data_IF_906571175030
#
_entry.id   IF_906571175030
#
_cell.length_a   1.000
_cell.length_b   1.000
_cell.length_c   1.000
_cell.angle_alpha   90.00
_cell.angle_beta   90.00
_cell.angle_gamma   90.00
#
_symmetry.space_group_name_H-M   'P 1'
#
loop_
_entity.id
_entity.type
_entity.pdbx_description
1 polymer ?
#
# COMPACT_ATOMS: atom_id res chain seq x y z
N UNK A 1 12.06 -12.20 -1.60
CA UNK A 1 11.50 -13.31 -0.65
C UNK A 1 9.94 -13.69 -1.65
N UNK A 2 9.63 -13.15 -2.00
CA UNK A 2 8.07 -13.54 -2.98
C UNK A 2 8.24 -14.43 -4.26
N UNK A 3 9.72 -14.01 -4.76
CA UNK A 3 10.33 -14.70 -6.04
C UNK A 3 10.50 -15.82 -6.03
N UNK A 4 11.33 -16.71 -4.29
CA UNK A 4 12.38 -17.53 -4.04
C UNK A 4 10.56 -18.78 -3.48
N UNK A 5 9.94 -18.02 -3.56
CA UNK A 5 8.64 -18.88 -2.85
C UNK A 5 7.63 -19.12 -4.68
N UNK A 6 8.21 -19.00 -5.72
CA UNK A 6 7.25 -19.29 -6.72
C UNK A 6 6.64 -17.70 -7.53
N UNK A 7 6.93 -16.47 -7.13
CA UNK A 7 5.82 -15.58 -7.41
C UNK A 7 6.88 -14.84 -8.84
N UNK A 8 6.32 -14.81 -9.53
CA UNK A 8 6.79 -13.66 -11.00
C UNK A 8 6.23 -12.19 -9.85
N UNK A 9 7.19 -10.84 -10.06
CA UNK A 9 7.10 -10.21 -9.10
C UNK A 9 7.21 -8.99 -10.35
N UNK A 10 6.72 -8.13 -10.11
CA UNK A 10 6.67 -6.46 -10.92
C UNK A 10 6.21 -5.53 -9.98
N UNK A 11 7.38 -4.83 -10.50
CA UNK A 11 7.13 -3.67 -9.45
C UNK A 11 7.40 -2.02 -9.69
N UNK A 12 5.68 -1.71 -9.58
CA UNK A 12 5.39 -0.84 -10.28
C UNK A 12 5.90 0.58 -9.41
N UNK A 13 7.05 1.24 -9.91
CA UNK A 13 6.81 2.87 -9.14
C UNK A 13 6.15 3.93 -9.31
N UNK A 14 5.86 4.91 -8.60
CA UNK A 14 5.01 6.05 -8.70
C UNK A 14 5.71 6.85 -10.01
N UNK A 15 5.95 6.52 -11.18
CA UNK A 15 6.34 7.58 -12.02
C UNK A 15 5.09 8.22 -12.93
N UNK A 16 4.85 9.59 -13.19
CA UNK A 16 3.74 10.48 -13.74
C UNK A 16 4.19 10.27 -15.59
N UNK A 17 5.00 9.38 -15.94
CA UNK A 17 5.28 9.41 -17.58
C UNK A 17 5.11 7.69 -17.41
N UNK A 18 4.60 7.01 -16.69
CA UNK A 18 3.97 5.63 -16.67
C UNK A 18 2.51 5.48 -17.52
N UNK A 19 2.81 5.16 -18.63
CA UNK A 19 0.88 4.95 -19.47
C UNK A 19 0.35 4.54 -18.79
N UNK A 20 -1.48 5.05 -18.34
CA UNK A 20 -2.40 4.35 -17.79
C UNK A 20 -2.55 2.57 -18.34
N UNK A 21 -2.37 2.53 -19.24
CA UNK A 21 -2.71 1.28 -20.28
C UNK A 21 -1.36 0.00 -19.60
N UNK A 22 -0.53 0.77 -18.93
CA UNK A 22 0.47 -0.31 -18.47
C UNK A 22 -0.25 -0.32 -17.32
N UNK A 23 -0.63 0.33 -16.58
CA UNK A 23 -1.15 0.03 -15.36
C UNK A 23 -1.97 -0.63 -14.93
N UNK A 24 -3.12 -0.90 -16.06
CA UNK A 24 -4.23 -1.58 -15.99
C UNK A 24 -3.36 -3.01 -16.37
N UNK A 25 -3.19 -3.44 -17.71
CA UNK A 25 -2.45 -4.34 -17.86
C UNK A 25 -1.53 -5.19 -16.46
N UNK A 26 -1.14 -4.68 -16.23
CA UNK A 26 -0.07 -5.06 -15.21
C UNK A 26 -0.87 -5.52 -13.82
N UNK A 27 -2.29 -4.30 -13.56
CA UNK A 27 -2.80 -4.95 -12.28
C UNK A 27 -3.82 -5.96 -12.55
N UNK A 28 -4.41 -5.64 -13.83
CA UNK A 28 -5.69 -6.91 -14.29
C UNK A 28 -5.44 -8.05 -14.53
N UNK A 29 -4.13 -8.08 -14.56
CA UNK A 29 -3.05 -9.65 -14.97
C UNK A 29 -2.25 -9.79 -13.45
N UNK A 30 -2.22 -9.11 -12.37
CA UNK A 30 -1.81 -9.56 -11.19
C UNK A 30 -2.84 -10.33 -10.24
N UNK A 31 -2.38 -11.13 -9.16
CA UNK A 31 -2.59 -12.18 -8.48
C UNK A 31 -3.39 -11.83 -7.03
N UNK A 32 -1.96 -10.75 -6.95
CA UNK A 32 -1.54 -10.20 -5.38
C UNK A 32 -0.66 -9.30 -5.82
N UNK A 33 -1.19 -7.67 -5.14
CA UNK A 33 -1.21 -6.42 -5.44
C UNK A 33 -0.66 -6.09 -3.84
N UNK A 34 0.56 -5.45 -3.18
CA UNK A 34 0.80 -4.96 -2.57
C UNK A 34 1.15 -3.62 -2.32
N UNK A 35 0.85 -2.86 -2.20
CA UNK A 35 0.68 -1.05 -1.92
C UNK A 35 0.95 -0.30 -0.79
N UNK A 36 1.66 0.60 -0.42
CA UNK A 36 1.54 1.27 0.95
C UNK A 36 0.58 2.33 0.78
N UNK A 37 -0.59 2.29 1.62
CA UNK A 37 -1.74 3.88 1.69
C UNK A 37 -1.13 4.71 0.61
N UNK A 38 -1.72 5.24 0.55
CA UNK A 38 -1.51 6.69 -0.44
C UNK A 38 -2.16 6.58 -1.77
N UNK A 39 -2.47 7.79 -2.79
CA UNK A 39 -3.33 8.34 -3.88
C UNK A 39 -3.29 7.60 -5.21
N UNK A 40 -1.73 6.67 -5.44
CA UNK A 40 -1.17 5.88 -6.48
C UNK A 40 -1.77 4.42 -6.38
N UNK A 41 -2.31 4.22 -4.87
CA UNK A 41 -2.84 2.86 -4.62
C UNK A 41 -4.15 3.14 -5.61
N UNK A 42 -5.32 3.41 -5.71
CA UNK A 42 -6.68 3.61 -6.32
C UNK A 42 -6.42 2.58 -7.16
N UNK A 43 -5.50 2.79 -8.20
CA UNK A 43 -4.95 2.02 -9.33
C UNK A 43 -5.65 0.42 -8.91
N UNK A 44 -5.80 0.13 -7.91
CA UNK A 44 -6.15 -1.54 -7.64
C UNK A 44 -7.79 -1.34 -8.10
N UNK A 45 -8.64 -0.34 -8.59
CA UNK A 45 -9.74 -0.39 -8.95
C UNK A 45 -9.48 -1.45 -10.77
N UNK A 46 -7.99 -1.83 -11.43
CA UNK A 46 -8.17 -2.32 -12.34
C UNK A 46 -7.76 -4.21 -12.03
N UNK A 47 -7.50 -4.38 -11.00
CA UNK A 47 -7.41 -5.52 -10.69
C UNK A 47 -8.83 -6.76 -10.59
N UNK A 48 -8.45 -7.70 -10.96
CA UNK A 48 -10.14 -8.54 -11.13
C UNK A 48 -10.53 -9.28 -9.71
N UNK A 49 -11.97 -9.50 -9.66
CA UNK A 49 -12.60 -10.19 -8.43
C UNK A 49 -12.11 -11.27 -8.10
N UNK A 50 -12.03 -11.38 -6.98
CA UNK A 50 -11.27 -12.73 -6.20
C UNK A 50 -9.77 -12.68 -5.49
N UNK A 51 -9.38 -11.57 -6.20
CA UNK A 51 -7.66 -11.73 -5.75
C UNK A 51 -7.24 -11.03 -4.76
N UNK A 52 -6.20 -10.19 -4.49
CA UNK A 52 -5.51 -10.33 -3.03
C UNK A 52 -4.78 -8.55 -3.33
N UNK A 53 -5.73 -7.85 -2.10
CA UNK A 53 -4.81 -6.54 -2.07
C UNK A 53 -4.41 -6.06 -0.86
N UNK A 54 -3.17 -6.60 -0.60
CA UNK A 54 -2.10 -6.33 0.55
C UNK A 54 -2.04 -4.70 1.08
N UNK A 55 -2.53 -3.63 1.40
CA UNK A 55 -2.08 -2.49 2.25
C UNK A 55 -1.36 -2.41 3.03
N UNK A 56 -0.25 -2.06 2.65
CA UNK A 56 0.58 -1.08 4.20
C UNK A 56 0.22 -0.07 4.83
N UNK A 57 -0.29 0.04 6.03
CA UNK A 57 -0.74 0.79 6.72
C UNK A 57 0.38 1.83 7.30
N UNK A 58 0.58 3.04 7.24
CA UNK A 58 1.76 3.50 8.09
C UNK A 58 1.12 3.54 8.93
N UNK A 59 1.80 4.78 9.89
CA UNK A 59 1.64 5.14 11.29
C UNK A 59 0.28 5.76 11.39
N UNK A 60 -0.29 5.64 11.91
CA UNK A 60 -1.73 6.66 12.67
C UNK A 60 -2.99 7.26 11.09
N UNK A 61 -2.42 6.09 10.14
CA UNK A 61 -3.34 6.25 8.93
C UNK A 61 -4.88 5.00 8.98
N UNK A 62 -4.63 3.97 9.86
CA UNK A 62 -5.80 3.14 10.20
C UNK A 62 -7.04 3.31 9.57
N UNK A 63 -7.73 4.19 10.50
CA UNK A 63 -9.36 4.53 9.86
C UNK A 63 -9.28 5.30 8.32
N UNK A 64 -8.63 5.81 7.96
CA UNK A 64 -8.23 6.61 6.48
C UNK A 64 -8.11 5.25 5.50
N UNK A 65 -7.25 4.04 6.15
CA UNK A 65 -7.12 3.16 5.14
C UNK A 65 -8.31 2.65 5.09
N UNK A 66 -8.91 1.88 5.91
CA UNK A 66 -10.42 1.11 6.25
C UNK A 66 -11.28 2.18 5.17
N UNK A 67 -11.45 3.16 5.37
CA UNK A 67 -12.04 4.00 4.53
C UNK A 67 -11.90 4.60 3.25
N UNK A 68 -10.51 4.87 2.49
CA UNK A 68 -10.45 5.34 1.52
C UNK A 68 -10.45 3.90 0.66
N UNK A 69 -9.51 2.33 1.42
CA UNK A 69 -9.37 1.56 0.30
C UNK A 69 -9.83 0.05 0.61
N UNK A 70 -9.96 -0.30 2.02
CA UNK A 70 -10.34 -1.58 2.46
C UNK A 70 -12.06 -1.96 2.54
N UNK A 71 -12.85 -0.96 2.74
CA UNK A 71 -14.17 -0.95 1.98
C UNK A 71 -14.75 -0.78 0.85
N UNK A 72 -13.68 -0.36 0.04
CA UNK A 72 -13.91 -0.53 -1.58
C UNK A 72 -13.59 -1.43 -2.10
N UNK A 73 -12.67 -1.85 -1.60
CA UNK A 73 -11.59 -3.66 -2.19
C UNK A 73 -12.75 -4.44 -1.90
N UNK A 74 -13.59 -4.47 -0.94
CA UNK A 74 -14.32 -5.59 -0.72
C UNK A 74 -15.62 -5.64 -1.03
N UNK A 75 -16.16 -4.37 -1.49
CA UNK A 75 -17.30 -4.25 -2.67
C UNK A 75 -16.80 -4.45 -3.90
N UNK A 76 -15.74 -4.44 -4.20
CA UNK A 76 -15.35 -5.00 -5.69
C UNK A 76 -14.50 -6.28 -5.82
N UNK A 77 -15.28 -7.27 -4.75
CA UNK A 77 -14.76 -8.47 -4.39
C UNK A 77 -13.05 -9.25 -4.30
N UNK A 78 -12.91 -8.12 -3.54
CA UNK A 78 -10.99 -8.64 -3.63
C UNK A 78 -10.93 -8.63 -2.28
N UNK A 79 -9.96 -9.89 -1.92
CA UNK A 79 -9.40 -10.33 -0.80
C UNK A 79 -8.41 -9.23 0.15
N UNK A 80 -9.12 -8.54 0.46
CA UNK A 80 -8.20 -7.16 0.95
C UNK A 80 -7.38 -7.54 2.23
N UNK A 81 -6.17 -7.37 2.75
CA UNK A 81 -5.36 -6.95 4.04
C UNK A 81 -5.16 -5.95 4.16
N UNK A 82 -5.58 -5.24 5.65
CA UNK A 82 -4.29 -4.02 5.67
C UNK A 82 -3.24 -4.57 7.01
N UNK A 83 -2.27 -4.02 6.26
CA UNK A 83 -0.96 -5.07 7.38
C UNK A 83 -0.64 -3.52 7.92
N UNK A 84 -0.89 -3.23 9.08
CA UNK A 84 -0.60 -1.48 9.63
C UNK A 84 1.29 -1.81 10.40
N UNK A 85 2.04 -1.25 9.65
CA UNK A 85 3.82 -0.98 9.99
C UNK A 85 3.20 -0.76 11.76
N UNK A 86 4.50 -1.50 12.88
CA UNK A 86 5.24 -0.68 14.04
C UNK A 86 6.10 0.24 13.32
N UNK A 87 6.27 1.11 14.65
CA UNK A 87 7.37 2.32 14.58
C UNK A 87 8.57 1.69 13.83
N UNK A 88 9.34 1.11 14.44
CA UNK A 88 10.42 0.42 14.46
C UNK A 88 10.73 0.05 12.65
N UNK A 89 9.82 -0.25 11.91
CA UNK A 89 9.62 -0.39 10.25
C UNK A 89 9.12 0.82 9.48
N UNK A 90 9.51 1.57 10.45
CA UNK A 90 9.42 3.18 9.55
C UNK A 90 10.70 3.80 9.80
N UNK A 91 11.38 4.85 8.64
CA UNK A 91 12.17 5.43 8.97
C UNK A 91 11.98 6.69 9.24
N UNK A 92 10.46 6.84 10.23
CA UNK A 92 10.66 7.79 11.31
C UNK A 92 11.11 7.69 12.40
N UNK A 93 11.57 6.09 12.57
CA UNK A 93 11.87 5.70 13.97
C UNK A 93 13.40 6.24 14.58
N UNK A 94 14.04 6.12 13.25
CA UNK A 94 15.27 6.83 13.36
C UNK A 94 15.50 8.21 12.93
N UNK A 95 14.54 9.16 12.76
CA UNK A 95 14.60 10.52 12.53
C UNK A 95 14.14 11.35 13.72
N UNK A 96 12.92 10.20 14.99
CA UNK A 96 12.20 10.78 15.71
C UNK A 96 12.83 10.24 17.32
N UNK A 97 13.22 10.35 18.08
CA UNK A 97 13.74 10.05 19.63
C UNK A 97 11.92 8.94 20.22
N UNK A 98 12.40 7.70 20.89
CA UNK A 98 11.58 6.76 20.75
C UNK A 98 10.21 7.21 21.43
N UNK A 99 10.30 8.28 22.01
CA UNK A 99 9.41 8.76 22.83
C UNK A 99 8.89 9.78 22.03
N UNK A 100 9.03 10.17 21.56
CA UNK A 100 8.53 11.28 20.23
C UNK A 100 7.04 11.54 20.07
N UNK A 101 5.84 12.26 20.11
CA UNK A 101 4.23 11.99 19.66
C UNK A 101 4.11 11.15 18.25
N UNK A 102 4.86 11.20 17.13
CA UNK A 102 5.05 11.19 15.73
C UNK A 102 4.96 10.18 15.94
N UNK A 103 5.64 9.42 16.73
CA UNK A 103 5.43 7.53 16.92
C UNK A 103 4.53 6.72 17.86
N UNK A 104 4.50 7.67 19.08
CA UNK A 104 3.98 7.09 20.32
C UNK A 104 2.30 7.23 19.89
N UNK A 105 2.17 8.61 19.30
CA UNK A 105 0.34 9.15 19.41
C UNK A 105 0.39 9.81 17.88
N UNK A 106 0.74 8.38 16.39
CA UNK A 106 0.94 9.74 15.20
C UNK A 106 -0.36 10.07 14.90
N UNK A 107 -1.52 10.28 15.67
CA UNK A 107 -3.16 10.67 15.33
C UNK A 107 -3.00 11.49 15.69
N UNK A 108 -2.04 12.46 16.82
CA UNK A 108 -2.08 13.49 16.96
C UNK A 108 -1.86 14.72 16.15
N UNK A 109 -0.35 14.07 15.23
CA UNK A 109 0.44 14.75 13.85
C UNK A 109 -0.16 14.29 12.59
N UNK A 110 -1.41 14.53 12.19
CA UNK A 110 -1.72 13.98 10.94
C UNK A 110 -1.14 14.34 9.47
N UNK A 111 -0.64 16.00 10.02
CA UNK A 111 -0.29 16.81 8.97
C UNK A 111 0.85 16.34 8.58
N UNK A 112 1.79 16.17 9.78
CA UNK A 112 3.39 15.43 9.49
C UNK A 112 3.53 14.48 8.84
N UNK A 113 2.49 13.99 8.66
CA UNK A 113 2.50 12.39 8.10
C UNK A 113 1.88 12.48 6.10
N UNK A 114 1.60 14.16 6.08
CA UNK A 114 1.07 13.93 4.62
C UNK A 114 2.16 13.73 3.97
N UNK A 115 3.54 14.15 3.73
CA UNK A 115 5.10 13.86 3.11
C UNK A 115 5.02 12.05 2.88
N UNK A 116 4.60 11.58 3.83
CA UNK A 116 4.88 9.82 3.64
C UNK A 116 3.97 9.24 3.27
N UNK A 117 2.98 10.12 3.00
CA UNK A 117 1.37 9.02 1.83
C UNK A 117 1.77 9.97 0.88
N UNK A 118 2.41 10.34 0.12
CA UNK A 118 2.93 10.54 -1.07
C UNK A 118 3.93 10.35 -2.34
N UNK A 119 4.66 8.86 -1.20
CA UNK A 119 5.70 8.48 -2.72
C UNK A 119 5.74 6.42 -2.07
N UNK A 120 5.25 6.01 -2.68
CA UNK A 120 4.43 4.61 -2.43
C UNK A 120 5.41 3.77 -4.07
N UNK A 121 5.80 2.87 -3.83
CA UNK A 121 6.19 1.61 -4.78
C UNK A 121 5.11 0.58 -4.87
N UNK A 122 4.56 0.05 -5.78
CA UNK A 122 3.19 -0.90 -5.88
C UNK A 122 4.37 -2.24 -6.22
N UNK A 123 3.97 -2.87 -4.99
CA UNK A 123 4.88 -4.56 -5.41
C UNK A 123 4.35 -5.57 -5.40
N UNK A 124 4.68 -5.96 -6.74
CA UNK A 124 3.04 -6.82 -7.49
C UNK A 124 3.86 -8.69 -7.54
N UNK A 125 2.39 -9.19 -7.70
CA UNK A 125 3.27 -10.92 -7.32
C UNK A 125 2.07 -11.54 -7.94
N UNK A 126 2.57 -12.63 -8.93
CA UNK A 126 1.63 -13.56 -9.77
C UNK A 126 1.67 -14.61 -9.31
N UNK A 127 1.45 -16.00 -9.65
CA UNK A 127 1.39 -17.35 -9.09
C UNK A 127 1.11 -18.39 -10.13
N UNK A 128 2.02 -19.09 -10.43
CA UNK A 128 2.28 -19.93 -11.54
C UNK A 128 1.87 -21.33 -11.09
#
# INVERSE_FOLDING_TARGET
MSEKIGFEVEVLRSDWRIELVKIYWVLNLSDVVIGVHGATMTHFLFMRPGYVLIQVIPLGTSWGAEAYFGELARKLDLNYSGDKIFPTESSLYDKYGKVDPVLKNPAMKPLLMLPYLTMVDICQCKLY
#
